data_IF_985845617752
#
_entry.id   IF_985845617752
#
_cell.length_a   1.000
_cell.length_b   1.000
_cell.length_c   1.000
_cell.angle_alpha   90.00
_cell.angle_beta   90.00
_cell.angle_gamma   90.00
#
_symmetry.space_group_name_H-M   'P 1'
#
loop_
_entity.id
_entity.type
_entity.pdbx_description
1 polymer ?
#
# COMPACT_ATOMS: atom_id res chain seq x y z
N UNK A 1 -4.57 21.41 6.03
CA UNK A 1 -5.51 20.73 5.44
C UNK A 1 -6.79 19.81 6.23
N UNK A 2 -7.93 19.89 6.76
CA UNK A 2 -8.47 19.07 8.13
C UNK A 2 -8.82 17.73 7.66
N UNK A 3 -7.81 17.08 7.51
CA UNK A 3 -7.89 15.06 7.54
C UNK A 3 -8.99 14.82 8.31
N UNK A 4 -10.09 14.88 8.75
CA UNK A 4 -10.60 14.24 10.01
C UNK A 4 -11.68 13.51 9.39
N UNK A 5 -11.36 12.32 10.13
CA UNK A 5 -12.82 11.62 9.57
C UNK A 5 -14.22 11.98 10.33
N UNK A 6 -15.22 12.36 9.09
CA UNK A 6 -16.27 12.87 9.29
C UNK A 6 -17.43 11.87 10.26
N UNK A 7 -17.99 12.33 11.23
CA UNK A 7 -18.89 11.27 12.23
C UNK A 7 -19.52 10.53 12.06
N UNK A 8 -20.54 10.49 10.72
CA UNK A 8 -20.92 9.72 9.87
C UNK A 8 -20.16 9.09 9.10
N UNK A 9 -19.13 8.78 8.65
CA UNK A 9 -18.15 8.02 8.39
C UNK A 9 -18.18 7.05 9.52
N UNK A 10 -17.27 7.21 10.83
CA UNK A 10 -17.40 6.96 12.16
C UNK A 10 -18.11 5.80 12.43
N UNK A 11 -19.72 6.44 12.16
CA UNK A 11 -21.20 5.54 12.49
C UNK A 11 -21.19 4.27 11.31
N UNK A 12 -20.88 4.26 10.26
CA UNK A 12 -21.04 3.52 9.33
C UNK A 12 -19.95 2.47 9.41
N UNK A 13 -18.68 2.75 9.61
CA UNK A 13 -17.35 1.97 9.80
C UNK A 13 -17.40 1.36 11.18
N UNK A 14 -17.49 2.21 12.31
CA UNK A 14 -17.30 1.25 13.71
C UNK A 14 -18.26 -0.14 13.51
N UNK A 15 -20.04 0.42 13.22
CA UNK A 15 -20.58 -0.97 13.47
C UNK A 15 -19.79 -2.20 12.83
N UNK A 16 -19.63 -2.15 11.39
CA UNK A 16 -19.45 -2.91 9.64
C UNK A 16 -18.21 -3.59 10.81
N UNK A 17 -16.85 -2.89 10.95
CA UNK A 17 -15.81 -3.57 11.54
C UNK A 17 -15.98 -4.28 13.04
N UNK A 18 -17.09 -3.87 14.09
CA UNK A 18 -17.13 -4.56 15.25
C UNK A 18 -17.76 -6.12 14.52
N UNK A 19 -18.82 -6.12 13.74
CA UNK A 19 -19.42 -7.37 13.44
C UNK A 19 -18.14 -8.23 12.61
N UNK A 20 -17.54 -7.72 11.87
CA UNK A 20 -16.51 -8.52 10.97
C UNK A 20 -15.27 -8.96 11.74
N UNK A 21 -15.22 -8.69 12.98
CA UNK A 21 -13.69 -8.85 13.26
C UNK A 21 -14.27 -9.84 14.76
N UNK A 22 -15.34 -9.28 15.54
CA UNK A 22 -16.16 -9.92 16.42
C UNK A 22 -15.30 -10.45 17.57
N UNK A 23 -14.44 -9.69 17.93
CA UNK A 23 -12.99 -10.20 19.25
C UNK A 23 -12.78 -8.75 19.56
N UNK A 24 -12.37 -8.45 20.56
CA UNK A 24 -11.75 -7.24 21.31
C UNK A 24 -10.33 -7.50 21.12
N UNK A 25 -9.48 -8.51 20.93
CA UNK A 25 -7.93 -8.87 20.63
C UNK A 25 -7.81 -8.13 19.26
N UNK A 26 -8.60 -9.01 18.53
CA UNK A 26 -8.43 -8.81 16.66
C UNK A 26 -8.44 -7.31 16.62
N UNK A 27 -9.59 -6.67 17.05
CA UNK A 27 -10.02 -5.08 16.53
C UNK A 27 -8.79 -4.35 17.75
N UNK A 28 -8.62 -4.76 18.41
CA UNK A 28 -7.39 -3.70 19.15
C UNK A 28 -6.04 -3.96 18.30
N UNK A 29 -5.29 -5.06 18.41
CA UNK A 29 -4.30 -5.34 17.19
C UNK A 29 -4.24 -4.56 15.69
N UNK A 30 -5.46 -4.61 15.14
CA UNK A 30 -5.69 -4.25 13.50
C UNK A 30 -5.58 -2.76 13.81
N UNK A 31 -6.18 -1.66 14.99
CA UNK A 31 -6.04 -0.30 15.04
C UNK A 31 -5.27 0.22 15.54
N UNK A 32 -4.53 -1.05 16.03
CA UNK A 32 -2.64 -0.28 16.44
C UNK A 32 -2.11 -0.63 15.45
N UNK A 33 -2.09 -1.19 14.55
CA UNK A 33 -1.39 -1.94 12.91
C UNK A 33 -1.55 -0.48 12.05
N UNK A 34 -2.84 -0.31 12.07
CA UNK A 34 -3.39 0.96 11.03
C UNK A 34 -3.05 2.65 11.64
N UNK A 35 -1.86 2.34 12.69
CA UNK A 35 -1.64 3.59 13.60
C UNK A 35 -2.82 4.54 14.47
N UNK A 36 -3.57 3.86 14.95
CA UNK A 36 -4.10 4.38 15.95
C UNK A 36 -3.27 4.67 17.23
N UNK A 37 -3.50 5.73 18.30
CA UNK A 37 -2.79 6.03 18.97
C UNK A 37 -3.47 5.24 20.56
N UNK A 38 -2.76 5.34 21.30
CA UNK A 38 -2.91 5.11 22.74
C UNK A 38 -3.28 3.84 23.13
N UNK A 39 -3.82 3.52 24.11
CA UNK A 39 -4.78 2.08 24.80
C UNK A 39 -6.17 2.11 23.77
N UNK A 40 -6.09 0.67 23.50
CA UNK A 40 -7.66 0.29 23.80
C UNK A 40 -8.50 1.44 24.52
N UNK A 41 -9.62 1.71 24.06
CA UNK A 41 -11.16 2.57 25.04
C UNK A 41 -11.53 1.30 25.27
N UNK A 42 -12.58 1.96 26.55
CA UNK A 42 -13.43 0.99 27.00
C UNK A 42 -14.64 1.00 26.37
N UNK A 43 -15.54 -0.37 26.60
CA UNK A 43 -16.76 -0.12 25.84
C UNK A 43 -17.14 -1.43 24.81
N UNK A 44 -18.30 -1.43 24.36
CA UNK A 44 -18.17 -2.67 23.18
C UNK A 44 -17.50 -2.58 21.90
N UNK A 45 -17.21 -3.54 21.15
CA UNK A 45 -16.44 -3.05 19.61
C UNK A 45 -16.85 -2.01 19.10
N UNK A 46 -17.61 -1.95 19.00
CA UNK A 46 -18.60 -0.81 18.19
C UNK A 46 -17.89 0.89 18.80
N UNK A 47 -18.27 0.95 20.43
CA UNK A 47 -18.04 2.04 21.05
C UNK A 47 -16.25 2.16 20.76
N UNK A 48 -15.92 1.02 20.89
CA UNK A 48 -14.17 1.49 20.98
C UNK A 48 -13.64 1.65 19.65
N UNK A 49 -13.80 1.05 18.32
CA UNK A 49 -13.70 1.42 17.61
C UNK A 49 -14.43 2.86 17.03
N UNK A 50 -15.24 3.49 17.60
CA UNK A 50 -15.69 4.96 16.98
C UNK A 50 -14.56 5.56 17.91
N UNK A 51 -14.50 5.56 19.47
CA UNK A 51 -13.48 6.04 20.15
C UNK A 51 -12.34 6.20 19.58
N UNK A 52 -11.61 5.45 19.13
CA UNK A 52 -10.32 5.52 18.68
C UNK A 52 -10.41 5.86 17.31
N UNK A 53 -11.08 5.85 16.37
CA UNK A 53 -11.04 6.78 15.25
C UNK A 53 -11.41 8.50 15.45
N UNK A 54 -11.87 8.53 16.90
CA UNK A 54 -12.37 10.52 17.45
C UNK A 54 -10.60 10.35 17.67
N UNK A 55 -10.15 9.88 18.44
CA UNK A 55 -8.66 9.67 18.94
C UNK A 55 -7.94 10.36 17.59
N UNK A 56 -8.13 9.53 16.63
CA UNK A 56 -7.23 9.76 15.42
C UNK A 56 -7.29 11.24 14.79
N UNK A 57 -8.68 12.00 15.16
CA UNK A 57 -9.20 13.08 14.65
C UNK A 57 -8.78 14.39 15.48
N UNK A 58 -8.31 13.93 16.91
CA UNK A 58 -8.01 14.70 17.85
C UNK A 58 -6.63 14.88 17.75
N UNK A 59 -5.77 13.85 17.53
CA UNK A 59 -4.21 14.09 17.30
C UNK A 59 -3.56 14.73 16.17
N UNK A 60 -2.95 15.69 16.05
CA UNK A 60 -2.69 16.27 15.22
C UNK A 60 -1.30 15.82 14.39
N UNK A 61 -0.81 14.91 15.25
CA UNK A 61 0.39 14.35 14.38
C UNK A 61 0.00 12.84 13.45
N UNK A 62 -1.30 12.45 13.43
CA UNK A 62 -1.72 11.46 12.63
C UNK A 62 -2.41 11.75 11.82
N UNK A 63 -2.39 10.72 10.37
CA UNK A 63 -3.23 11.32 9.09
C UNK A 63 -4.51 10.19 9.81
N UNK A 64 -5.68 11.01 10.64
CA UNK A 64 -6.77 10.18 10.73
C UNK A 64 -7.51 9.19 9.33
N UNK A 65 -7.07 9.65 8.42
CA UNK A 65 -8.21 8.93 6.88
C UNK A 65 -7.04 8.06 6.66
N UNK A 66 -5.99 8.07 6.52
CA UNK A 66 -5.07 7.05 6.56
C UNK A 66 -5.62 6.03 7.04
N UNK A 67 -5.49 6.67 8.75
CA UNK A 67 -6.08 5.31 9.89
C UNK A 67 -6.70 4.61 9.55
N UNK A 68 -7.86 5.49 8.94
CA UNK A 68 -9.14 4.95 8.71
C UNK A 68 -9.36 3.63 7.13
N UNK A 69 -8.37 4.10 6.37
CA UNK A 69 -8.17 3.28 5.37
C UNK A 69 -7.86 2.34 5.32
N UNK A 70 -6.28 2.32 6.16
CA UNK A 70 -5.79 0.54 6.47
C UNK A 70 -6.75 -0.40 7.60
N UNK A 71 -7.40 0.33 8.51
CA UNK A 71 -9.08 -0.39 8.72
C UNK A 71 -9.29 -0.84 8.23
N UNK A 72 -10.62 0.05 7.00
CA UNK A 72 -11.39 -0.72 6.58
C UNK A 72 -10.89 -1.61 5.03
N UNK A 73 -9.60 -1.34 4.93
CA UNK A 73 -8.86 -2.08 3.66
C UNK A 73 -9.20 -3.68 3.38
N UNK A 74 -9.42 -4.63 4.50
CA UNK A 74 -9.20 -6.37 4.32
C UNK A 74 -10.45 -6.39 3.94
N UNK A 75 -11.81 -5.27 4.58
CA UNK A 75 -13.25 -5.40 4.55
C UNK A 75 -13.40 -4.90 3.05
N UNK A 76 -12.75 -3.93 2.64
CA UNK A 76 -13.90 -3.30 1.57
C UNK A 76 -12.70 -3.95 0.29
N UNK A 77 -11.43 -4.41 0.17
CA UNK A 77 -11.34 -5.01 -0.85
C UNK A 77 -11.64 -6.89 -0.88
N UNK A 78 -12.30 -7.36 0.24
CA UNK A 78 -13.18 -8.61 0.36
C UNK A 78 -14.13 -8.71 -1.27
N UNK A 79 -13.78 -9.87 -1.80
CA UNK A 79 -15.08 -10.32 -2.87
C UNK A 79 -16.10 -10.66 -2.41
N UNK A 80 -16.91 -10.19 -2.94
CA UNK A 80 -18.86 -10.01 -2.63
C UNK A 80 -19.08 -11.66 -3.05
N UNK A 81 -19.19 -12.35 -2.11
CA UNK A 81 -19.90 -13.65 -2.61
C UNK A 81 -21.13 -13.53 -2.11
N UNK A 82 -21.83 -14.39 -3.26
CA UNK A 82 -23.17 -14.91 -3.08
C UNK A 82 -23.57 -15.52 -1.33
N UNK A 83 -22.68 -15.96 -1.02
CA UNK A 83 -23.23 -16.82 0.39
C UNK A 83 -23.21 -16.16 1.52
N UNK A 84 -22.46 -14.74 1.12
CA UNK A 84 -22.40 -13.68 2.42
C UNK A 84 -22.39 -11.98 1.55
N UNK A 85 -24.46 -12.07 1.50
CA UNK A 85 -24.84 -10.93 1.08
C UNK A 85 -24.61 -9.47 1.59
N UNK A 86 -24.43 -9.73 2.98
CA UNK A 86 -24.08 -8.34 3.64
C UNK A 86 -22.84 -8.13 3.51
N UNK A 87 -21.79 -8.35 3.14
CA UNK A 87 -20.58 -7.91 3.10
C UNK A 87 -21.07 -6.96 2.22
N UNK A 88 -21.76 -7.20 0.34
CA UNK A 88 -21.63 -6.01 -0.73
C UNK A 88 -22.39 -4.89 0.26
N UNK A 89 -23.50 -4.91 1.13
CA UNK A 89 -24.34 -4.07 1.69
C UNK A 89 -23.42 -3.33 2.49
N UNK A 90 -22.82 -3.63 3.42
CA UNK A 90 -21.79 -3.14 4.29
C UNK A 90 -20.90 -2.49 3.69
N UNK A 91 -20.52 -2.65 2.89
CA UNK A 91 -19.18 -1.61 1.79
C UNK A 91 -20.11 -0.39 0.90
N UNK A 92 -21.20 -1.51 0.39
CA UNK A 92 -22.16 -0.10 -0.46
C UNK A 92 -22.39 0.74 1.05
N UNK A 93 -22.76 0.69 2.37
CA UNK A 93 -23.09 1.47 3.24
C UNK A 93 -21.67 2.41 3.57
N UNK A 94 -20.83 1.94 3.91
CA UNK A 94 -19.65 2.90 4.00
C UNK A 94 -19.10 3.47 2.65
N UNK A 95 -19.13 2.87 1.51
CA UNK A 95 -18.65 3.89 0.03
C UNK A 95 -20.09 5.22 0.14
N UNK A 96 -21.58 5.08 0.71
CA UNK A 96 -22.02 5.87 0.66
C UNK A 96 -22.13 6.68 1.53
N UNK A 97 -21.81 6.39 3.13
CA UNK A 97 -21.46 7.18 3.89
C UNK A 97 -19.69 8.25 3.58
N UNK A 98 -18.72 7.49 3.01
CA UNK A 98 -17.32 8.46 2.56
C UNK A 98 -18.20 9.47 1.54
N UNK A 99 -18.99 8.70 -0.16
CA UNK A 99 -19.54 9.49 -0.96
C UNK A 99 -20.23 11.05 -0.40
N UNK A 100 -20.99 10.71 0.57
CA UNK A 100 -21.81 11.94 1.54
C UNK A 100 -20.76 13.09 2.11
N UNK A 101 -19.70 12.85 1.93
CA UNK A 101 -18.63 13.56 2.77
C UNK A 101 -17.88 14.05 1.88
N UNK A 102 -17.88 13.80 0.70
CA UNK A 102 -17.09 14.01 -0.42
C UNK A 102 -15.56 13.63 -0.04
N UNK A 103 -15.89 12.14 0.59
CA UNK A 103 -14.72 11.18 0.57
C UNK A 103 -14.98 10.43 -0.36
N UNK A 104 -13.77 9.34 -1.03
CA UNK A 104 -14.13 8.22 -1.68
C UNK A 104 -13.15 7.02 -1.04
N UNK A 105 -13.43 5.89 -1.00
CA UNK A 105 -12.24 4.99 -1.00
C UNK A 105 -11.59 4.30 -2.08
N UNK A 106 -10.39 4.24 -2.73
CA UNK A 106 -10.16 3.35 -3.41
C UNK A 106 -9.15 2.13 -2.79
N UNK A 107 -9.01 1.18 -3.78
CA UNK A 107 -8.17 -0.18 -3.68
C UNK A 107 -7.13 0.21 -2.32
N UNK A 108 -6.60 -0.97 -2.02
CA UNK A 108 -5.57 -0.85 -0.97
C UNK A 108 -5.31 0.28 0.14
N UNK A 109 -6.73 0.62 0.77
CA UNK A 109 -6.62 1.29 1.83
C UNK A 109 -6.70 2.71 1.53
N UNK A 110 -6.80 3.14 0.49
CA UNK A 110 -6.71 5.06 0.77
C UNK A 110 -7.93 5.45 0.59
N UNK A 111 -8.61 6.85 1.22
CA UNK A 111 -9.11 7.87 1.39
C UNK A 111 -9.02 9.19 0.72
N UNK A 112 -9.81 9.34 -0.18
CA UNK A 112 -9.25 10.81 -1.09
C UNK A 112 -10.56 11.55 -1.21
N UNK A 113 -10.54 13.07 -1.59
CA UNK A 113 -11.60 13.34 -2.12
C UNK A 113 -13.01 13.13 -3.04
N UNK A 114 -13.97 13.26 -2.97
CA UNK A 114 -14.75 13.04 -4.56
C UNK A 114 -14.72 13.56 -5.18
N UNK A 115 -13.96 13.17 -6.57
CA UNK A 115 -14.01 14.42 -7.94
C UNK A 115 -12.38 14.63 -7.44
N UNK A 116 -11.71 14.62 -6.57
CA UNK A 116 -10.14 14.87 -6.56
C UNK A 116 -9.95 12.93 -6.66
N UNK A 117 -9.64 12.87 -7.62
CA UNK A 117 -8.34 11.50 -8.08
C UNK A 117 -7.43 12.20 -7.72
N UNK A 118 -7.10 11.99 -6.28
CA UNK A 118 -5.44 12.06 -6.35
C UNK A 118 -5.07 10.75 -7.15
N UNK A 119 -4.35 11.05 -8.32
CA UNK A 119 -3.69 9.74 -8.80
C UNK A 119 -3.90 8.56 -7.82
N UNK A 120 -4.28 7.69 -7.70
CA UNK A 120 -4.15 6.34 -7.08
C UNK A 120 -2.68 6.11 -7.04
N UNK A 121 -2.35 6.64 -5.77
CA UNK A 121 -0.92 6.80 -5.46
C UNK A 121 -0.24 5.71 -6.08
N UNK A 122 0.75 5.56 -7.22
CA UNK A 122 0.89 4.12 -7.95
C UNK A 122 2.22 3.69 -7.11
N UNK A 123 2.77 2.56 -7.15
CA UNK A 123 4.17 1.87 -6.54
C UNK A 123 4.93 2.98 -7.17
N UNK A 124 5.13 3.39 -8.54
CA UNK A 124 5.91 4.58 -9.07
C UNK A 124 6.18 6.23 -8.12
N UNK A 125 4.86 6.66 -7.50
CA UNK A 125 4.44 7.71 -6.48
C UNK A 125 4.82 7.30 -5.26
N UNK A 126 4.82 6.33 -4.72
CA UNK A 126 5.49 5.81 -3.39
C UNK A 126 7.13 5.62 -3.44
N UNK A 127 7.63 5.56 -4.72
CA UNK A 127 9.12 5.55 -4.95
C UNK A 127 10.08 6.94 -5.27
N UNK A 128 8.96 7.81 -5.59
CA UNK A 128 9.42 9.69 -6.51
C UNK A 128 9.36 10.00 -4.69
N UNK A 129 7.97 9.65 -3.93
CA UNK A 129 8.03 10.16 -2.82
C UNK A 129 8.89 10.19 -1.47
N UNK A 130 9.75 8.79 -2.10
CA UNK A 130 10.68 8.04 -0.81
C UNK A 130 9.49 7.31 0.53
N UNK A 131 8.22 7.36 0.14
CA UNK A 131 7.52 6.43 1.12
C UNK A 131 7.69 5.22 1.55
N UNK A 132 8.73 5.04 2.01
CA UNK A 132 9.54 3.33 2.69
C UNK A 132 8.25 2.73 3.23
N UNK A 133 7.43 3.24 4.14
CA UNK A 133 6.39 2.64 5.19
C UNK A 133 5.36 1.66 3.63
N UNK A 134 4.97 2.77 2.53
CA UNK A 134 3.81 2.13 1.70
C UNK A 134 4.77 0.93 0.84
N UNK A 135 5.61 1.40 0.75
CA UNK A 135 6.45 0.11 -0.35
C UNK A 135 6.76 -1.20 0.21
N UNK A 136 7.22 -1.26 1.65
CA UNK A 136 7.08 -2.17 2.97
C UNK A 136 5.76 -2.79 2.90
N UNK A 137 4.89 -1.90 3.04
CA UNK A 137 3.20 -2.52 2.91
C UNK A 137 2.94 -3.30 1.73
N UNK A 138 3.42 -3.05 0.85
CA UNK A 138 3.06 -3.34 -0.61
C UNK A 138 4.31 -5.11 -0.61
N UNK A 139 4.99 -5.11 -0.57
CA UNK A 139 6.33 -6.33 -0.37
C UNK A 139 5.17 -7.16 0.52
N UNK A 140 5.27 -6.81 2.00
CA UNK A 140 3.86 -7.65 2.89
C UNK A 140 2.57 -8.34 2.54
N UNK A 141 2.40 -7.57 1.55
CA UNK A 141 1.02 -8.03 0.78
C UNK A 141 1.70 -9.18 -0.65
N UNK A 142 2.75 -8.62 -1.02
CA UNK A 142 2.92 -9.63 -2.22
C UNK A 142 3.52 -11.48 -1.44
N UNK A 143 4.44 -10.98 -0.24
CA UNK A 143 4.63 -12.21 0.58
C UNK A 143 3.33 -12.79 0.89
N UNK A 144 2.15 -12.15 1.68
CA UNK A 144 1.15 -12.89 2.29
C UNK A 144 0.18 -14.20 1.11
N UNK A 145 0.74 -13.41 -0.13
CA UNK A 145 -0.39 -14.48 -1.03
C UNK A 145 0.66 -15.78 -1.48
N UNK A 146 1.79 -15.24 -1.03
CA UNK A 146 2.75 -16.84 -1.37
C UNK A 146 1.98 -18.42 -1.40
N UNK A 147 1.56 -18.63 -0.21
CA UNK A 147 0.88 -19.89 0.28
C UNK A 147 -0.37 -19.98 -0.54
N UNK A 148 -1.43 -19.05 -0.90
CA UNK A 148 -2.38 -19.35 -1.40
C UNK A 148 -2.80 -19.12 -2.92
N UNK A 149 -1.82 -18.22 -3.64
CA UNK A 149 -1.73 -17.75 -4.85
C UNK A 149 -0.26 -17.06 -5.56
N UNK A 150 0.81 -18.49 -5.26
CA UNK A 150 1.88 -18.24 -6.02
C UNK A 150 1.87 -16.78 -7.21
N UNK A 151 1.16 -17.25 -7.99
CA UNK A 151 1.38 -16.98 -9.30
C UNK A 151 0.79 -15.18 -9.52
N UNK A 152 -0.30 -15.03 -8.35
CA UNK A 152 -0.32 -13.15 -7.92
C UNK A 152 0.28 -12.88 -6.86
N UNK A 153 1.22 -13.38 -6.40
CA UNK A 153 2.62 -12.91 -5.43
C UNK A 153 3.30 -12.97 -6.24
N UNK A 154 4.01 -13.65 -7.35
CA UNK A 154 5.06 -13.22 -8.46
C UNK A 154 4.69 -12.29 -9.17
N UNK A 155 3.61 -11.91 -9.60
CA UNK A 155 3.00 -10.89 -10.56
C UNK A 155 2.94 -9.69 -9.66
N UNK A 156 2.45 -9.91 -8.41
CA UNK A 156 2.56 -8.73 -7.11
C UNK A 156 4.14 -8.00 -6.75
N UNK A 157 5.01 -9.24 -6.89
CA UNK A 157 6.34 -8.74 -6.34
C UNK A 157 6.89 -8.37 -7.84
N UNK A 158 6.22 -8.69 -9.05
CA UNK A 158 7.09 -8.25 -10.52
C UNK A 158 6.75 -6.71 -10.68
N UNK A 159 5.39 -6.13 -10.29
CA UNK A 159 4.99 -5.13 -10.36
C UNK A 159 5.68 -4.03 -9.54
N UNK A 160 6.02 -4.10 -8.18
CA UNK A 160 7.05 -3.50 -7.01
C UNK A 160 8.38 -3.17 -7.74
N UNK A 161 9.22 -4.04 -8.54
CA UNK A 161 10.15 -4.23 -9.12
C UNK A 161 10.17 -3.14 -10.51
N UNK A 162 9.25 -3.47 -11.38
CA UNK A 162 9.10 -2.92 -12.44
C UNK A 162 9.11 -1.47 -12.21
N UNK A 163 7.73 -1.08 -10.68
CA UNK A 163 7.68 0.63 -10.40
C UNK A 163 8.75 1.13 -9.84
N UNK A 164 9.72 0.20 -9.37
CA UNK A 164 11.32 0.99 -8.48
C UNK A 164 12.30 1.14 -10.10
N UNK A 165 12.28 0.39 -10.82
CA UNK A 165 13.13 0.34 -12.13
C UNK A 165 12.86 1.48 -13.03
N UNK A 166 11.74 1.47 -13.32
CA UNK A 166 10.67 2.94 -14.36
C UNK A 166 11.07 3.75 -13.05
N UNK A 167 10.88 4.24 -12.12
CA UNK A 167 10.85 5.32 -11.03
C UNK A 167 12.10 6.08 -11.23
N UNK A 168 13.32 4.64 -11.29
CA UNK A 168 14.78 5.48 -10.84
C UNK A 168 15.49 5.21 -12.73
N UNK A 169 15.02 5.15 -13.38
CA UNK A 169 15.34 5.15 -15.02
C UNK A 169 14.93 6.94 -15.26
N UNK A 170 13.42 7.04 -14.89
CA UNK A 170 13.00 8.65 -15.04
C UNK A 170 13.90 9.44 -14.32
N UNK A 171 14.26 9.41 -12.91
CA UNK A 171 14.39 10.31 -12.32
C UNK A 171 16.20 10.70 -12.41
N UNK A 172 16.46 9.26 -12.89
CA UNK A 172 18.34 9.71 -13.47
C UNK A 172 18.30 10.00 -14.75
N UNK A 173 17.11 10.34 -15.45
CA UNK A 173 17.05 10.52 -16.89
C UNK A 173 17.55 9.66 -17.82
N UNK A 174 17.58 8.55 -17.81
CA UNK A 174 17.87 7.42 -18.69
C UNK A 174 16.90 7.26 -19.80
N UNK A 175 17.52 6.42 -20.94
CA UNK A 175 16.76 5.63 -21.82
C UNK A 175 15.85 4.77 -21.26
N UNK A 176 14.31 4.92 -21.15
CA UNK A 176 13.75 4.00 -21.02
C UNK A 176 13.33 2.48 -22.56
N UNK A 177 13.71 1.73 -21.77
CA UNK A 177 13.33 0.63 -22.94
C UNK A 177 12.34 0.24 -23.69
N UNK A 178 12.44 -0.33 -24.63
CA UNK A 178 10.93 -0.25 -25.68
C UNK A 178 9.93 -1.07 -24.98
N UNK A 179 10.88 -2.40 -24.13
CA UNK A 179 9.88 -3.49 -23.88
C UNK A 179 10.14 -3.15 -21.88
N UNK A 180 8.72 -2.96 -21.57
CA UNK A 180 8.82 -2.03 -19.86
C UNK A 180 8.97 -3.61 -18.22
N UNK A 181 9.60 -4.28 -18.94
CA UNK A 181 9.51 -5.92 -18.47
C UNK A 181 10.63 -5.83 -17.10
N UNK A 182 10.61 -6.29 -16.06
CA UNK A 182 12.05 -6.39 -15.06
C UNK A 182 12.87 -6.54 -16.15
N UNK A 183 13.22 -7.70 -16.68
CA UNK A 183 14.94 -8.15 -17.89
C UNK A 183 15.33 -6.74 -17.64
N UNK A 184 15.07 -5.97 -19.33
CA UNK A 184 15.13 -4.68 -19.88
C UNK A 184 15.27 -3.56 -18.88
N UNK A 185 14.50 -3.45 -18.36
CA UNK A 185 14.39 -2.46 -16.92
C UNK A 185 15.89 -2.52 -16.26
N UNK A 186 16.08 -3.71 -15.81
CA UNK A 186 17.06 -4.20 -15.01
C UNK A 186 18.25 -3.27 -15.84
N UNK A 187 18.64 -4.23 -16.87
CA UNK A 187 19.65 -4.01 -17.73
C UNK A 187 20.08 -2.39 -17.81
N UNK A 188 19.09 -1.26 -17.55
CA UNK A 188 19.33 -0.20 -18.04
C UNK A 188 19.96 0.35 -16.87
N UNK A 189 19.18 0.00 -15.67
CA UNK A 189 19.38 0.59 -13.80
C UNK A 189 20.83 0.13 -13.82
N UNK A 190 21.18 -1.53 -13.67
CA UNK A 190 22.41 -2.04 -13.41
C UNK A 190 23.59 -1.47 -14.19
N UNK A 191 23.40 -1.13 -15.94
CA UNK A 191 24.40 -0.29 -16.83
C UNK A 191 24.82 0.88 -15.71
N UNK A 192 23.69 1.94 -15.31
CA UNK A 192 24.05 3.28 -14.94
C UNK A 192 24.26 2.67 -13.45
N UNK A 193 24.01 1.89 -12.69
CA UNK A 193 24.83 1.88 -11.35
C UNK A 193 26.08 0.65 -11.34
N UNK A 194 27.04 0.82 -12.87
CA UNK A 194 27.91 0.03 -12.35
C UNK A 194 28.15 -1.08 -12.04
N UNK A 195 26.63 -2.07 -11.90
CA UNK A 195 26.64 -3.25 -11.58
C UNK A 195 27.09 -4.07 -12.38
N UNK A 196 28.24 -4.54 -12.58
CA UNK A 196 28.37 -5.11 -13.55
C UNK A 196 28.70 -6.98 -12.71
N UNK A 197 27.92 -7.90 -13.50
CA UNK A 197 27.83 -9.17 -12.99
C UNK A 197 28.70 -9.91 -14.15
N UNK A 198 30.61 -9.32 -13.92
CA UNK A 198 31.21 -10.20 -14.79
C UNK A 198 32.41 -10.07 -13.52
N UNK A 199 32.47 -10.53 -12.40
CA UNK A 199 33.53 -11.35 -11.86
C UNK A 199 34.89 -11.96 -12.06
N UNK A 200 34.11 -12.07 -13.90
CA UNK A 200 35.25 -13.31 -14.80
C UNK A 200 36.32 -12.46 -15.52
N UNK A 201 35.68 -11.02 -16.06
CA UNK A 201 36.39 -10.35 -17.62
C UNK A 201 37.32 -9.13 -16.82
N UNK A 202 37.45 -9.04 -15.47
CA UNK A 202 38.20 -8.33 -15.01
C UNK A 202 39.97 -8.82 -14.76
N UNK A 203 40.05 -9.88 -14.89
CA UNK A 203 41.25 -10.75 -14.44
C UNK A 203 42.23 -10.84 -15.77
N UNK A 204 41.49 -10.82 -17.31
CA UNK A 204 42.43 -11.35 -18.12
C UNK A 204 42.40 -10.21 -19.42
N UNK A 205 42.30 -8.81 -19.04
CA UNK A 205 42.57 -7.62 -19.38
C UNK A 205 44.04 -7.26 -18.95
N UNK A 206 45.19 -8.14 -18.92
CA UNK A 206 46.59 -7.51 -18.94
C UNK A 206 46.78 -7.52 -20.51
N UNK A 207 46.93 -6.86 -20.87
CA UNK A 207 47.81 -6.41 -22.03
C UNK A 207 49.02 -6.98 -22.07
N UNK A 208 49.26 -7.84 -23.21
CA UNK A 208 50.56 -8.69 -23.41
C UNK A 208 51.37 -7.55 -23.70
N UNK A 209 52.76 -7.55 -23.26
CA UNK A 209 54.02 -6.80 -23.44
C UNK A 209 54.68 -7.11 -24.55
N UNK A 210 54.66 -6.23 -25.87
CA UNK A 210 55.57 -6.53 -27.09
C UNK A 210 56.55 -5.99 -27.36
N UNK A 211 57.35 -6.05 -26.42
CA UNK A 211 59.28 -5.85 -27.18
C UNK A 211 59.75 -6.92 -27.05
N UNK A 212 60.29 -8.50 -28.08
CA UNK A 212 61.13 -8.19 -28.81
C UNK A 212 62.58 -8.20 -28.69
N UNK A 213 63.59 -9.23 -28.62
CA UNK A 213 64.64 -9.31 -28.76
C UNK A 213 65.59 -9.96 -27.55
#
# INVERSE_FOLDING_TARGET
MNNKIPNSVIGAVAPVIAAAYYSHSKLNSLLRESGAPGDPPEGNLEAKCSIWLKRCNDDSSIDALQVLGQLIQRFMDQEVSDLWPHVGADQERIRASLATNQLSYQTNGFITLAGSSPAAKTLADYFKARDFASIEAEFGRAISQIDRDPHAAITASSAIIEALCKTYIEINRLEMPAKQTIGPLWKVVQQHLGLNVDHTLLALQIPGDPHEH
#
